data_IF_091559096008
#
_entry.id   IF_091559096008
#
_cell.length_a   1.000
_cell.length_b   1.000
_cell.length_c   1.000
_cell.angle_alpha   90.00
_cell.angle_beta   90.00
_cell.angle_gamma   90.00
#
_symmetry.space_group_name_H-M   'P 1'
#
loop_
_entity.id
_entity.type
_entity.pdbx_description
1 polymer ?
#
# COMPACT_ATOMS: atom_id res chain seq x y z
N UNK A 1 7.72 11.99 -21.56
CA UNK A 1 6.86 10.39 -22.04
C UNK A 1 4.90 11.06 -21.57
N UNK A 2 4.75 12.12 -21.13
CA UNK A 2 3.21 12.46 -20.80
C UNK A 2 2.63 13.13 -22.31
N UNK A 3 3.35 13.19 -23.54
CA UNK A 3 3.26 13.56 -24.93
C UNK A 3 2.34 12.22 -25.53
N UNK A 4 2.62 11.61 -25.13
CA UNK A 4 2.29 10.25 -25.65
C UNK A 4 0.43 9.40 -25.79
N UNK A 5 -0.07 9.86 -26.63
CA UNK A 5 -1.76 10.03 -26.80
C UNK A 5 -2.53 8.74 -26.49
N UNK A 6 -1.94 7.51 -26.23
CA UNK A 6 -1.82 6.26 -26.00
C UNK A 6 -2.06 6.09 -24.62
N UNK A 7 -1.33 6.90 -23.73
CA UNK A 7 -0.96 7.16 -22.12
C UNK A 7 -2.47 7.50 -21.35
N UNK A 8 -3.38 8.43 -22.08
CA UNK A 8 -4.21 9.37 -21.44
C UNK A 8 -5.62 8.09 -20.99
N UNK A 9 -5.70 7.56 -22.61
CA UNK A 9 -7.03 6.49 -22.11
C UNK A 9 -6.72 5.39 -21.10
N UNK A 10 -5.38 4.86 -20.85
CA UNK A 10 -5.36 4.29 -20.08
C UNK A 10 -5.13 4.64 -18.53
N UNK A 11 -5.13 5.93 -18.50
CA UNK A 11 -5.62 6.72 -16.96
C UNK A 11 -6.71 6.67 -16.68
N UNK A 12 -7.54 7.22 -17.61
CA UNK A 12 -8.86 7.17 -17.28
C UNK A 12 -9.77 5.69 -16.73
N UNK A 13 -9.07 5.12 -17.52
CA UNK A 13 -9.50 3.66 -17.46
C UNK A 13 -9.28 3.08 -16.08
N UNK A 14 -7.59 3.33 -15.74
CA UNK A 14 -7.62 3.18 -14.39
C UNK A 14 -8.20 3.67 -13.48
N UNK A 15 -8.45 5.18 -13.40
CA UNK A 15 -9.51 5.73 -12.52
C UNK A 15 -10.94 5.46 -12.39
N UNK A 16 -11.67 4.83 -13.50
CA UNK A 16 -12.71 4.62 -13.83
C UNK A 16 -12.82 3.68 -13.01
N UNK A 17 -12.20 2.56 -13.05
CA UNK A 17 -12.06 1.51 -12.39
C UNK A 17 -12.07 1.27 -11.01
N UNK A 18 -10.85 2.11 -10.22
CA UNK A 18 -10.93 2.90 -8.89
C UNK A 18 -12.61 3.51 -8.61
N UNK A 19 -13.16 4.39 -9.11
CA UNK A 19 -13.88 4.97 -9.18
C UNK A 19 -15.16 3.98 -9.01
N UNK A 20 -15.25 2.56 -10.08
CA UNK A 20 -16.25 1.91 -10.14
C UNK A 20 -16.37 0.25 -8.88
N UNK A 21 -15.08 0.60 -8.49
CA UNK A 21 -14.84 -0.53 -7.73
C UNK A 21 -15.42 0.12 -6.14
N UNK A 22 -15.05 1.32 -6.06
CA UNK A 22 -15.84 2.13 -4.63
C UNK A 22 -16.98 1.92 -4.66
N UNK A 23 -17.62 2.43 -5.90
CA UNK A 23 -18.90 2.63 -5.95
C UNK A 23 -20.21 1.39 -6.30
N UNK A 24 -19.16 0.17 -6.67
CA UNK A 24 -19.91 -1.22 -5.87
C UNK A 24 -19.35 -1.76 -4.76
N UNK A 25 -18.80 -1.25 -4.04
CA UNK A 25 -18.08 -1.44 -2.72
C UNK A 25 -19.39 -0.71 -1.93
N UNK A 26 -19.98 0.19 -1.98
CA UNK A 26 -21.12 1.35 -1.12
C UNK A 26 -22.10 0.55 -1.78
N UNK A 27 -22.22 0.02 -2.81
CA UNK A 27 -23.42 -0.46 -3.24
C UNK A 27 -23.84 -2.19 -2.33
N UNK A 28 -22.99 -3.24 -2.40
CA UNK A 28 -22.63 -4.28 -1.80
C UNK A 28 -22.28 -4.25 -0.33
N UNK A 29 -22.01 -3.20 0.53
CA UNK A 29 -22.38 -3.28 2.07
C UNK A 29 -23.71 -3.84 2.30
N UNK A 30 -24.30 -4.10 3.21
CA UNK A 30 -25.66 -4.15 3.89
C UNK A 30 -25.72 -2.96 4.72
N UNK A 31 -26.91 -2.38 4.10
CA UNK A 31 -26.84 -0.80 5.01
C UNK A 31 -28.07 -1.04 5.33
N UNK A 32 -28.05 -1.33 6.90
CA UNK A 32 -29.52 -1.19 7.57
C UNK A 32 -30.86 -0.29 7.10
N UNK A 33 -32.01 -1.79 7.07
CA UNK A 33 -33.61 -0.40 6.81
C UNK A 33 -33.76 0.69 7.99
N UNK A 34 -33.48 1.88 6.65
CA UNK A 34 -34.23 3.20 7.81
C UNK A 34 -32.63 4.12 8.44
N UNK A 35 -31.76 4.67 7.41
CA UNK A 35 -30.80 5.63 7.91
C UNK A 35 -31.26 6.58 7.71
N UNK A 36 -30.80 7.40 8.70
CA UNK A 36 -30.97 9.50 8.67
C UNK A 36 -30.08 9.90 7.66
N UNK A 37 -30.96 10.86 6.58
CA UNK A 37 -30.38 11.28 6.03
C UNK A 37 -29.06 11.97 5.86
N UNK A 38 -28.65 12.42 7.04
CA UNK A 38 -27.04 12.48 7.44
C UNK A 38 -26.28 11.59 7.65
N UNK A 39 -26.38 10.19 8.15
CA UNK A 39 -25.46 9.39 7.92
C UNK A 39 -25.98 8.65 6.36
N UNK A 40 -26.88 9.13 5.63
CA UNK A 40 -27.00 8.84 3.94
C UNK A 40 -25.72 9.45 3.23
N UNK A 41 -25.38 10.73 3.66
CA UNK A 41 -24.64 11.62 3.04
C UNK A 41 -23.22 10.60 3.27
N UNK A 42 -22.81 10.42 4.55
CA UNK A 42 -21.66 9.84 5.06
C UNK A 42 -21.26 8.53 4.16
N UNK A 43 -22.51 7.89 3.69
CA UNK A 43 -22.22 6.97 2.97
C UNK A 43 -21.91 6.87 1.69
N UNK A 44 -21.81 8.55 0.83
CA UNK A 44 -20.98 8.82 -0.27
C UNK A 44 -19.63 9.47 -0.23
N UNK A 45 -19.37 9.74 1.02
CA UNK A 45 -18.27 10.24 1.72
C UNK A 45 -16.71 9.51 1.05
N UNK A 46 -16.45 8.42 0.48
CA UNK A 46 -15.22 7.46 0.39
C UNK A 46 -15.63 7.70 -1.17
N UNK A 47 -16.42 7.46 -2.03
CA UNK A 47 -16.84 7.90 -3.35
C UNK A 47 -16.49 9.58 -3.40
N UNK A 48 -17.09 10.58 -3.04
CA UNK A 48 -16.52 11.75 -3.23
C UNK A 48 -14.96 11.89 -3.21
N UNK A 49 -14.50 11.76 -2.26
CA UNK A 49 -12.77 11.69 -1.72
C UNK A 49 -12.31 10.89 -2.67
N UNK A 50 -12.63 10.11 -3.51
CA UNK A 50 -11.60 9.06 -4.64
C UNK A 50 -11.76 10.32 -5.72
N UNK A 51 -13.56 10.29 -6.35
CA UNK A 51 -13.68 11.35 -7.70
C UNK A 51 -12.92 12.65 -7.76
N UNK A 52 -12.72 13.03 -6.26
CA UNK A 52 -12.01 14.43 -6.42
C UNK A 52 -10.49 14.09 -6.14
N UNK A 53 -9.79 13.11 -5.90
CA UNK A 53 -8.29 12.74 -5.90
C UNK A 53 -8.26 12.62 -7.56
N UNK A 54 -9.31 11.78 -7.98
CA UNK A 54 -9.09 10.93 -9.59
C UNK A 54 -8.92 12.47 -9.98
N UNK A 55 -9.92 13.60 -9.72
CA UNK A 55 -10.45 14.58 -10.82
C UNK A 55 -8.89 15.67 -11.00
N UNK A 56 -8.59 15.71 -9.46
CA UNK A 56 -7.19 16.86 -9.01
C UNK A 56 -6.04 15.83 -9.20
N UNK A 57 -5.87 14.56 -9.61
CA UNK A 57 -4.83 13.96 -10.31
C UNK A 57 -4.50 14.09 -11.89
N UNK A 58 -5.79 14.27 -12.96
CA UNK A 58 -5.92 14.41 -14.16
C UNK A 58 -5.45 15.80 -13.73
N UNK A 59 -6.03 16.62 -13.26
CA UNK A 59 -5.26 18.53 -13.56
C UNK A 59 -3.97 18.31 -13.48
N UNK A 60 -3.48 17.91 -12.55
CA UNK A 60 -2.00 17.25 -12.29
C UNK A 60 -1.09 17.15 -13.79
N UNK A 61 -1.84 16.29 -14.22
CA UNK A 61 -1.36 15.49 -15.29
C UNK A 61 -1.57 16.29 -16.53
N UNK A 62 -2.64 17.39 -16.67
CA UNK A 62 -2.78 18.27 -17.89
C UNK A 62 -1.93 19.53 -17.52
N UNK A 63 -1.05 19.87 -16.03
CA UNK A 63 -0.58 20.78 -15.78
C UNK A 63 0.56 20.52 -16.31
N UNK A 64 1.73 19.48 -16.17
CA UNK A 64 2.31 19.09 -16.28
C UNK A 64 1.96 18.71 -18.04
N UNK A 65 1.82 18.73 -19.21
CA UNK A 65 1.50 18.24 -20.00
C UNK A 65 1.54 19.49 -20.89
N UNK A 66 0.86 20.32 -20.25
CA UNK A 66 0.99 22.06 -20.81
C UNK A 66 2.30 22.67 -20.16
N UNK A 67 2.92 22.58 -19.50
CA UNK A 67 4.29 22.95 -18.99
C UNK A 67 3.85 24.00 -18.32
N UNK A 68 2.72 24.19 -17.26
CA UNK A 68 2.65 25.19 -16.21
C UNK A 68 2.84 24.31 -14.95
N UNK A 69 4.36 25.64 -14.47
CA UNK A 69 4.62 24.96 -13.92
C UNK A 69 3.90 25.14 -11.78
N UNK A 70 3.79 26.23 -11.98
CA UNK A 70 2.85 26.84 -11.10
C UNK A 70 1.17 26.36 -10.58
N UNK A 71 0.62 25.85 -12.03
CA UNK A 71 -0.58 24.85 -11.54
C UNK A 71 -0.25 23.38 -11.22
N UNK A 72 0.97 23.00 -11.79
CA UNK A 72 1.86 21.52 -11.34
C UNK A 72 1.88 21.32 -9.96
N UNK A 73 2.63 22.14 -9.17
CA UNK A 73 2.89 22.13 -8.04
C UNK A 73 2.09 22.33 -7.11
N UNK A 74 0.56 23.39 -7.40
CA UNK A 74 -0.10 23.52 -6.53
C UNK A 74 -1.47 22.00 -6.82
N UNK A 75 -1.35 21.83 -7.82
CA UNK A 75 -2.39 20.95 -7.86
C UNK A 75 -2.02 19.57 -7.19
N UNK A 76 -0.35 19.34 -7.55
CA UNK A 76 0.28 18.29 -6.54
C UNK A 76 -0.36 18.53 -5.36
N UNK A 77 -0.03 19.57 -4.34
CA UNK A 77 -0.43 19.89 -3.54
C UNK A 77 -2.02 19.84 -2.86
N UNK A 78 -3.04 19.90 -3.52
CA UNK A 78 -4.24 19.85 -2.99
C UNK A 78 -4.42 17.62 -3.43
N UNK A 79 -3.88 17.27 -4.12
CA UNK A 79 -3.69 15.79 -4.43
C UNK A 79 -3.30 15.41 -2.96
N UNK A 80 -1.92 15.83 -2.53
CA UNK A 80 -1.69 15.35 -1.18
C UNK A 80 -2.68 15.77 -0.19
N UNK A 81 -3.77 16.80 0.12
CA UNK A 81 -4.28 17.29 1.38
C UNK A 81 -5.66 16.36 0.96
N UNK A 82 -5.97 15.91 -0.30
CA UNK A 82 -7.25 15.21 -0.62
C UNK A 82 -6.81 13.08 -0.13
N UNK A 83 -5.73 13.48 -0.43
CA UNK A 83 -5.23 11.72 0.24
C UNK A 83 -5.38 11.43 1.60
N UNK A 84 -4.75 12.88 1.96
CA UNK A 84 -5.15 13.10 3.97
C UNK A 84 -6.93 12.63 3.71
N UNK A 85 -7.48 14.20 3.17
CA UNK A 85 -8.90 13.74 4.26
C UNK A 85 -9.53 12.32 3.31
N UNK A 86 -9.12 11.51 2.08
CA UNK A 86 -9.68 10.41 1.79
C UNK A 86 -9.58 8.98 3.28
N UNK A 87 -8.27 9.30 3.32
CA UNK A 87 -8.02 8.33 4.69
C UNK A 87 -8.45 8.65 5.95
N UNK A 88 -8.78 10.05 6.64
CA UNK A 88 -9.58 10.11 7.65
C UNK A 88 -11.10 10.24 6.89
N UNK A 89 -11.72 10.29 5.87
CA UNK A 89 -12.94 10.09 5.65
C UNK A 89 -13.31 8.55 5.70
N UNK A 90 -12.71 7.86 5.40
CA UNK A 90 -12.33 6.16 5.39
C UNK A 90 -12.31 5.71 6.45
N UNK A 91 -11.41 6.63 7.48
CA UNK A 91 -11.69 5.49 8.83
C UNK A 91 -12.34 6.06 9.58
N UNK A 92 -13.16 6.95 9.00
CA UNK A 92 -14.89 7.32 10.33
C UNK A 92 -15.09 6.47 9.45
N UNK A 93 -15.70 6.72 8.38
CA UNK A 93 -16.55 5.87 7.88
C UNK A 93 -16.55 4.06 8.41
N UNK A 94 -15.20 3.84 8.41
CA UNK A 94 -14.87 2.25 9.34
C UNK A 94 -15.43 2.60 10.45
N UNK A 95 -15.08 3.44 10.94
CA UNK A 95 -15.58 3.60 12.76
C UNK A 95 -17.42 3.50 12.72
N UNK A 96 -17.47 4.32 12.07
CA UNK A 96 -19.16 4.14 12.37
C UNK A 96 -19.67 3.27 11.92
N UNK A 97 -19.56 2.50 10.92
CA UNK A 97 -20.11 1.13 10.68
C UNK A 97 -19.78 -0.15 11.66
N UNK A 98 -19.27 0.06 12.89
CA UNK A 98 -19.15 -0.87 14.04
C UNK A 98 -19.64 -2.26 14.04
N UNK A 99 -20.47 -2.58 13.56
CA UNK A 99 -21.39 -3.72 13.14
C UNK A 99 -20.63 -4.77 12.37
N UNK A 100 -19.98 -4.06 11.77
CA UNK A 100 -19.30 -4.59 10.58
C UNK A 100 -17.54 -5.36 11.25
N UNK A 101 -17.42 -4.70 12.31
CA UNK A 101 -16.09 -4.53 13.22
C UNK A 101 -15.91 -4.89 14.59
N UNK A 102 -16.71 -5.80 14.64
CA UNK A 102 -16.32 -7.02 15.83
C UNK A 102 -14.98 -7.77 15.33
N UNK A 103 -13.66 -7.01 15.43
CA UNK A 103 -12.33 -7.52 15.17
C UNK A 103 -11.86 -9.19 15.88
N UNK A 104 -12.38 -9.86 14.55
CA UNK A 104 -11.95 -11.48 14.50
C UNK A 104 -11.93 -11.42 13.60
N UNK A 105 -10.92 -12.08 13.25
CA UNK A 105 -10.67 -13.10 12.32
C UNK A 105 -11.71 -14.58 11.64
N UNK A 106 -12.94 -13.57 11.44
CA UNK A 106 -14.03 -14.31 11.33
C UNK A 106 -14.38 -14.67 9.12
N UNK A 107 -15.45 -15.76 9.27
CA UNK A 107 -15.39 -16.07 8.08
C UNK A 107 -15.53 -15.32 7.09
N UNK A 108 -15.54 -15.45 5.59
CA UNK A 108 -16.11 -15.77 4.55
C UNK A 108 -17.14 -14.99 3.89
N UNK A 109 -17.78 -13.88 4.59
CA UNK A 109 -18.91 -12.90 4.15
C UNK A 109 -18.24 -12.88 2.65
N UNK A 110 -19.24 -12.62 2.05
CA UNK A 110 -19.46 -12.58 0.65
C UNK A 110 -18.97 -10.27 0.60
N UNK A 111 -20.22 -10.02 1.82
CA UNK A 111 -20.10 -8.71 1.97
C UNK A 111 -18.42 -7.85 2.67
N UNK A 112 -17.72 -8.91 3.06
CA UNK A 112 -16.74 -8.10 3.68
C UNK A 112 -15.28 -7.77 2.58
N UNK A 113 -15.90 -8.72 1.02
CA UNK A 113 -15.00 -8.46 0.41
C UNK A 113 -14.88 -6.93 -0.19
N UNK A 114 -16.04 -6.31 -0.08
CA UNK A 114 -16.48 -4.40 -0.25
C UNK A 114 -16.11 -3.77 0.93
N UNK A 115 -16.13 -4.56 1.78
CA UNK A 115 -15.94 -3.70 3.45
C UNK A 115 -14.35 -3.34 3.12
N UNK A 116 -13.39 -4.59 2.53
CA UNK A 116 -11.68 -4.77 2.56
C UNK A 116 -11.36 -3.40 1.47
N UNK A 117 -12.32 -3.39 0.52
CA UNK A 117 -12.00 -2.50 -0.41
C UNK A 117 -11.93 -1.04 -0.20
N UNK A 118 -13.30 -0.84 0.83
CA UNK A 118 -13.15 0.61 1.55
C UNK A 118 -12.08 0.75 2.85
N UNK A 119 -11.09 0.17 2.89
CA UNK A 119 -10.16 0.14 4.07
C UNK A 119 -9.09 1.34 3.86
N UNK A 120 -9.02 2.88 4.97
CA UNK A 120 -7.75 3.18 4.68
C UNK A 120 -6.40 3.23 4.00
N UNK A 121 -6.71 2.11 3.95
CA UNK A 121 -5.02 1.73 3.51
C UNK A 121 -5.08 1.76 1.81
N UNK A 122 -5.95 1.51 1.37
CA UNK A 122 -6.58 1.99 -0.12
C UNK A 122 -5.84 3.24 -0.73
N UNK A 123 -5.86 4.42 0.27
CA UNK A 123 -5.38 5.35 -0.29
C UNK A 123 -3.71 5.40 -0.64
N UNK A 124 -3.23 4.43 -0.19
CA UNK A 124 -1.99 4.16 -0.02
C UNK A 124 -1.39 4.13 -2.11
N UNK A 125 -2.08 3.12 -2.69
CA UNK A 125 -2.11 2.87 -3.84
C UNK A 125 -2.86 4.44 -4.68
N UNK A 126 -2.79 5.15 -4.26
CA UNK A 126 -3.59 6.56 -4.51
C UNK A 126 -2.78 7.86 -4.64
N UNK A 127 -1.89 7.38 -3.69
CA UNK A 127 -0.23 8.58 -3.83
C UNK A 127 0.73 7.65 -4.67
N UNK A 128 0.86 6.41 -4.54
CA UNK A 128 1.85 6.01 -5.88
C UNK A 128 1.13 5.96 -7.30
N UNK A 129 0.31 6.29 -7.83
CA UNK A 129 -0.43 6.94 -8.77
C UNK A 129 0.23 8.45 -8.85
N UNK A 130 0.26 9.82 -7.97
CA UNK A 130 0.67 10.45 -8.02
C UNK A 130 2.13 10.96 -8.07
N UNK A 131 2.80 9.81 -7.18
CA UNK A 131 4.35 10.27 -7.63
C UNK A 131 5.05 9.46 -8.64
N UNK A 132 4.24 8.19 -9.04
CA UNK A 132 4.63 7.33 -10.34
C UNK A 132 4.33 8.09 -11.63
N UNK A 133 4.98 7.52 -12.62
CA UNK A 133 4.68 7.88 -13.53
C UNK A 133 3.36 7.08 -14.19
N UNK A 134 2.85 8.14 -15.69
CA UNK A 134 1.49 7.51 -15.56
C UNK A 134 1.12 5.88 -15.63
N UNK A 135 2.29 5.27 -16.65
CA UNK A 135 1.65 3.93 -16.74
C UNK A 135 1.56 3.02 -15.33
N UNK A 136 1.83 3.82 -14.14
CA UNK A 136 1.84 3.32 -12.75
C UNK A 136 0.58 2.92 -12.62
N UNK A 137 -0.18 4.07 -13.05
CA UNK A 137 -1.39 3.46 -12.43
C UNK A 137 -2.12 2.37 -13.12
N UNK A 138 -2.38 2.00 -13.72
CA UNK A 138 -3.09 0.48 -14.25
C UNK A 138 -2.44 -0.61 -13.43
N UNK A 139 -0.60 -0.53 -13.36
CA UNK A 139 -0.43 -1.59 -12.33
C UNK A 139 -1.11 -1.83 -11.18
N UNK A 140 -1.10 -0.39 -10.75
CA UNK A 140 -1.64 -0.07 -8.94
C UNK A 140 -3.22 -0.66 -9.07
N UNK A 141 -4.05 -0.23 -9.54
CA UNK A 141 -5.50 -0.97 -9.81
C UNK A 141 -5.36 -2.67 -10.05
N UNK A 142 -4.76 -3.25 -10.58
CA UNK A 142 -4.46 -4.67 -11.01
C UNK A 142 -3.82 -5.10 -9.22
N UNK A 143 -2.66 -4.44 -8.93
CA UNK A 143 -2.38 -4.66 -7.73
C UNK A 143 -3.27 -4.39 -6.26
N UNK A 144 -4.07 -3.42 -5.87
CA UNK A 144 -5.05 -3.62 -5.70
C UNK A 144 -5.93 -4.63 -5.66
N UNK A 145 -6.48 -5.09 -6.90
CA UNK A 145 -7.10 -6.20 -6.99
C UNK A 145 -6.98 -7.68 -6.39
N UNK A 146 -5.57 -7.75 -6.93
CA UNK A 146 -4.85 -9.07 -6.46
C UNK A 146 -5.03 -9.22 -5.10
N UNK A 147 -4.32 -7.91 -4.62
CA UNK A 147 -4.24 -7.90 -3.02
C UNK A 147 -5.99 -8.28 -2.22
N UNK A 148 -6.74 -7.67 -3.03
CA UNK A 148 -8.93 -8.02 -2.56
C UNK A 148 -8.64 -9.73 -2.50
N UNK A 149 -8.26 -10.13 -3.70
CA UNK A 149 -8.62 -11.03 -4.37
C UNK A 149 -7.40 -12.20 -3.51
N UNK A 150 -6.69 -12.34 -2.88
CA UNK A 150 -5.50 -13.04 -2.24
C UNK A 150 -6.31 -12.66 -0.43
N UNK A 151 -6.24 -11.93 -0.29
CA UNK A 151 -7.24 -12.02 1.18
C UNK A 151 -8.56 -12.40 1.55
N UNK A 152 -9.26 -12.58 0.29
CA UNK A 152 -10.58 -13.30 0.07
C UNK A 152 -10.19 -14.78 -0.05
N UNK A 153 -9.20 -15.04 -0.59
CA UNK A 153 -8.63 -16.70 -0.90
C UNK A 153 -8.29 -17.40 0.43
N UNK A 154 -7.59 -16.62 1.10
CA UNK A 154 -6.68 -16.82 2.70
C UNK A 154 -7.75 -16.92 3.76
N UNK A 155 -8.86 -16.01 3.71
CA UNK A 155 -10.07 -16.08 4.46
C UNK A 155 -11.05 -17.73 4.19
N UNK A 156 -11.12 -17.60 2.72
CA UNK A 156 -11.96 -18.79 2.61
C UNK A 156 -11.51 -20.21 2.97
N UNK A 157 -9.83 -20.35 2.65
CA UNK A 157 -8.71 -21.46 3.20
C UNK A 157 -9.16 -21.34 4.56
N UNK A 158 -8.86 -20.25 5.12
CA UNK A 158 -9.35 -20.65 6.76
C UNK A 158 -10.69 -21.06 7.23
N UNK A 159 -11.38 -20.97 6.77
CA UNK A 159 -12.49 -21.53 6.91
C UNK A 159 -12.98 -22.67 7.05
N UNK A 160 -12.33 -23.00 5.53
CA UNK A 160 -12.34 -25.02 5.28
C UNK A 160 -11.95 -25.33 6.15
N UNK A 161 -10.45 -24.79 7.13
CA UNK A 161 -9.62 -25.56 7.74
C UNK A 161 -9.75 -25.02 9.30
N UNK A 162 -10.45 -25.72 10.14
CA UNK A 162 -11.02 -25.68 12.06
C UNK A 162 -9.49 -25.50 12.44
N UNK A 163 -9.13 -24.06 12.17
CA UNK A 163 -7.61 -23.99 13.19
C UNK A 163 -7.94 -23.94 14.56
N UNK A 164 -8.15 -24.97 15.17
CA UNK A 164 -8.10 -24.93 16.84
C UNK A 164 -7.05 -24.89 17.55
N UNK A 165 -6.06 -25.29 17.11
CA UNK A 165 -4.71 -24.78 17.69
C UNK A 165 -3.75 -23.93 17.47
N UNK A 166 -3.01 -23.02 18.65
CA UNK A 166 -2.20 -21.98 18.09
C UNK A 166 -1.29 -22.08 17.73
N UNK A 167 -0.81 -23.52 17.30
CA UNK A 167 0.46 -23.65 16.35
C UNK A 167 0.06 -23.70 15.21
N UNK A 168 -1.03 -24.20 14.73
CA UNK A 168 -1.80 -24.08 13.46
C UNK A 168 -2.08 -22.61 12.96
N UNK A 169 -2.76 -22.08 13.73
CA UNK A 169 -2.82 -20.44 13.42
C UNK A 169 -1.76 -19.68 13.36
N UNK A 170 -0.25 -20.05 13.92
CA UNK A 170 0.69 -19.48 13.77
C UNK A 170 1.06 -19.72 12.55
N UNK A 171 1.55 -21.06 11.97
CA UNK A 171 1.89 -21.71 10.77
C UNK A 171 0.97 -20.77 9.38
N UNK A 172 -0.40 -20.56 9.47
CA UNK A 172 -1.12 -20.23 8.53
C UNK A 172 -0.73 -18.54 8.54
N UNK A 173 -0.71 -17.64 9.70
CA UNK A 173 -0.32 -16.48 9.49
C UNK A 173 0.84 -16.59 9.07
N UNK A 174 2.27 -17.20 8.97
CA UNK A 174 3.16 -17.24 8.89
C UNK A 174 3.72 -17.45 7.15
N UNK A 175 3.00 -18.40 6.73
CA UNK A 175 2.24 -18.16 5.55
C UNK A 175 1.40 -17.39 4.62
N UNK A 176 0.82 -16.88 5.35
CA UNK A 176 0.27 -15.38 4.75
C UNK A 176 0.89 -14.65 4.45
N UNK A 177 2.05 -14.18 5.91
CA UNK A 177 3.19 -13.00 5.66
C UNK A 177 4.14 -13.58 4.34
N UNK A 178 4.83 -15.08 4.11
CA UNK A 178 5.55 -15.34 3.19
C UNK A 178 5.02 -14.40 1.88
N UNK A 179 3.55 -15.04 1.42
CA UNK A 179 2.81 -14.74 1.02
C UNK A 179 2.73 -13.53 0.04
N UNK A 180 2.70 -12.30 1.09
CA UNK A 180 2.38 -11.15 1.08
C UNK A 180 3.86 -10.42 0.63
N UNK A 181 4.86 -10.84 1.65
CA UNK A 181 5.82 -10.54 1.59
C UNK A 181 6.73 -10.98 -0.23
N UNK A 182 6.46 -11.70 -0.73
CA UNK A 182 7.12 -12.03 -2.06
C UNK A 182 6.34 -11.13 -2.66
N UNK A 183 5.01 -10.98 -2.73
CA UNK A 183 4.13 -10.22 -3.53
C UNK A 183 4.64 -9.07 -3.44
N UNK A 184 4.99 -8.45 -1.94
CA UNK A 184 5.15 -6.93 -1.63
C UNK A 184 6.81 -7.05 -2.86
N UNK A 185 8.02 -7.66 -2.72
CA UNK A 185 8.62 -7.46 -4.49
C UNK A 185 8.78 -8.07 -5.36
N UNK A 186 7.66 -8.65 -5.71
CA UNK A 186 6.85 -8.96 -7.01
C UNK A 186 6.46 -7.42 -7.63
N UNK A 187 5.83 -6.89 -6.56
CA UNK A 187 5.09 -5.19 -6.92
C UNK A 187 6.61 -4.59 -6.92
N UNK A 188 7.42 -4.45 -6.48
CA UNK A 188 8.65 -3.95 -6.82
C UNK A 188 9.26 -3.80 -7.80
N UNK A 189 9.31 -5.04 -8.18
CA UNK A 189 9.86 -5.45 -9.90
C UNK A 189 8.96 -4.99 -10.64
N UNK A 190 7.61 -4.95 -10.46
CA UNK A 190 7.09 -4.92 -11.61
C UNK A 190 6.67 -3.39 -11.97
N UNK A 191 6.92 -2.54 -10.99
CA UNK A 191 7.05 -1.08 -11.22
C UNK A 191 8.02 -0.73 -11.93
N UNK A 192 9.29 -1.82 -12.27
CA UNK A 192 10.22 -1.42 -12.83
C UNK A 192 11.32 -0.99 -12.43
N UNK A 193 11.44 -0.90 -11.10
CA UNK A 193 12.56 -1.05 -10.29
C UNK A 193 13.29 -2.08 -10.21
N UNK A 194 14.96 -2.13 -10.17
CA UNK A 194 15.81 -3.00 -9.90
C UNK A 194 16.64 -2.96 -8.59
N UNK A 195 17.65 -3.70 -8.59
CA UNK A 195 18.18 -3.42 -7.64
C UNK A 195 19.65 -2.58 -7.86
N UNK A 196 19.65 -1.91 -9.00
CA UNK A 196 20.42 -0.81 -9.48
C UNK A 196 20.15 0.91 -9.01
N UNK A 197 20.54 1.78 -8.57
CA UNK A 197 20.54 2.91 -8.48
C UNK A 197 19.70 3.35 -9.66
N UNK A 198 20.40 3.00 -10.93
CA UNK A 198 19.76 3.94 -12.35
C UNK A 198 18.46 3.34 -12.64
N UNK A 199 17.86 2.44 -11.78
CA UNK A 199 16.34 2.16 -11.89
C UNK A 199 15.28 3.45 -10.95
N UNK A 200 16.31 3.92 -10.28
CA UNK A 200 15.36 4.95 -8.99
C UNK A 200 14.50 6.03 -9.28
N UNK A 201 13.62 5.89 -9.81
CA UNK A 201 12.91 7.16 -10.17
C UNK A 201 12.78 8.31 -9.65
N UNK A 202 13.80 9.49 -9.44
CA UNK A 202 14.03 10.50 -8.59
C UNK A 202 13.17 11.35 -9.18
N UNK A 203 12.21 11.50 -9.93
CA UNK A 203 11.26 12.27 -10.71
C UNK A 203 9.82 12.27 -9.06
N UNK A 204 9.48 11.33 -8.55
CA UNK A 204 8.94 10.83 -7.56
C UNK A 204 9.33 11.90 -6.18
N UNK A 205 10.23 11.97 -6.68
CA UNK A 205 11.27 12.76 -5.15
C UNK A 205 10.80 14.42 -5.05
N UNK A 206 10.39 15.16 -6.25
CA UNK A 206 10.16 16.44 -6.57
C UNK A 206 8.63 16.55 -6.87
N UNK A 207 7.59 15.99 -6.47
CA UNK A 207 5.98 15.93 -6.86
C UNK A 207 6.17 17.13 -5.92
N UNK A 208 5.26 18.24 -6.18
CA UNK A 208 4.70 19.13 -5.08
C UNK A 208 6.13 20.16 -4.60
N UNK A 209 6.98 20.19 -4.75
CA UNK A 209 8.10 20.60 -4.05
C UNK A 209 8.43 22.27 -5.75
N UNK A 210 8.80 23.20 -5.00
CA UNK A 210 9.74 24.43 -5.67
C UNK A 210 10.60 24.57 -5.35
N UNK A 211 11.25 23.90 -4.17
CA UNK A 211 12.55 23.94 -4.07
C UNK A 211 13.45 22.24 -3.47
N UNK A 212 14.44 22.39 -3.54
CA UNK A 212 14.90 21.79 -2.87
C UNK A 212 15.47 20.93 -1.84
N UNK A 213 14.34 20.53 -1.10
CA UNK A 213 14.41 20.19 -0.02
C UNK A 213 15.12 18.31 0.73
N UNK A 214 16.28 18.18 0.83
CA UNK A 214 16.67 16.79 0.84
C UNK A 214 16.09 15.70 1.55
N UNK A 215 15.71 16.30 2.90
CA UNK A 215 14.70 15.15 3.80
C UNK A 215 13.41 15.02 2.98
N UNK A 216 12.56 15.95 2.40
CA UNK A 216 11.52 15.30 1.81
C UNK A 216 11.43 14.62 0.27
N UNK A 217 12.51 15.15 -0.29
CA UNK A 217 12.97 14.44 -1.82
C UNK A 217 13.34 13.05 -1.09
N UNK A 218 14.32 13.11 0.06
CA UNK A 218 14.42 11.76 0.04
C UNK A 218 13.23 10.68 0.71
N UNK A 219 12.41 11.06 1.66
CA UNK A 219 10.84 10.48 1.98
C UNK A 219 10.08 10.15 0.73
N UNK A 220 10.09 11.08 -0.34
CA UNK A 220 8.82 10.40 -0.95
C UNK A 220 9.59 9.56 -1.90
N UNK A 221 10.45 9.83 -1.90
CA UNK A 221 11.51 8.96 -3.00
C UNK A 221 11.47 7.79 -2.47
N UNK A 222 11.84 7.38 -1.13
CA UNK A 222 11.97 6.62 -0.53
C UNK A 222 10.56 5.12 -0.59
N UNK A 223 9.51 6.10 -0.29
CA UNK A 223 7.84 5.16 0.35
C UNK A 223 7.37 5.14 -1.64
N UNK A 224 8.19 6.29 -2.46
CA UNK A 224 7.33 5.40 -3.76
C UNK A 224 8.25 3.94 -4.50
N UNK A 225 9.37 4.25 -4.26
CA UNK A 225 10.76 3.35 -4.73
C UNK A 225 10.40 1.96 -3.92
N UNK A 226 9.50 1.90 -2.27
CA UNK A 226 9.54 0.77 -1.64
C UNK A 226 7.94 0.69 -1.64
N UNK A 227 6.84 1.36 -2.62
CA UNK A 227 5.63 1.53 -2.55
C UNK A 227 4.83 -0.24 -2.21
N UNK A 228 6.10 -1.19 -3.35
CA UNK A 228 5.52 -2.81 -3.37
C UNK A 228 5.28 -3.19 -2.02
N UNK A 229 6.68 -3.33 -1.48
CA UNK A 229 6.40 -4.26 -0.34
C UNK A 229 5.74 -3.16 1.02
N UNK A 230 6.20 -2.09 1.00
CA UNK A 230 4.93 -1.44 2.28
C UNK A 230 3.98 -1.30 2.25
N UNK A 231 3.13 -1.23 1.32
CA UNK A 231 1.54 -1.39 0.73
C UNK A 231 1.06 -3.03 1.00
N UNK A 232 1.74 -4.47 0.75
CA UNK A 232 1.56 -5.31 0.87
C UNK A 232 1.72 -5.57 2.42
N UNK A 233 2.80 -5.22 3.11
CA UNK A 233 3.03 -5.76 4.35
C UNK A 233 1.68 -5.07 5.74
N UNK A 234 1.20 -3.59 4.70
CA UNK A 234 0.26 -2.76 5.73
C UNK A 234 -0.56 -3.57 5.55
N UNK A 235 -1.26 -3.89 4.24
CA UNK A 235 -2.17 -4.83 3.64
C UNK A 235 -2.55 -6.51 4.86
N UNK A 236 -1.52 -6.92 4.59
CA UNK A 236 -1.30 -8.44 5.70
C UNK A 236 -1.50 -7.74 7.05
N UNK A 237 -1.04 -6.72 7.49
CA UNK A 237 -1.43 -6.42 9.25
C UNK A 237 -2.60 -5.97 9.22
N UNK A 238 -3.07 -5.55 8.23
CA UNK A 238 -4.73 -4.90 8.57
C UNK A 238 -5.53 -5.97 8.27
N UNK A 239 -5.43 -7.02 7.37
CA UNK A 239 -6.31 -8.14 6.94
C UNK A 239 -6.39 -9.15 7.91
N UNK A 240 -5.18 -9.48 8.60
CA UNK A 240 -4.95 -10.62 9.35
C UNK A 240 -4.64 -10.20 10.81
N UNK A 241 -5.49 -9.34 11.39
CA UNK A 241 -5.03 -8.47 12.72
C UNK A 241 -5.59 -10.26 13.48
N UNK A 242 -5.34 -10.24 14.88
CA UNK A 242 -5.94 -10.96 15.70
C UNK A 242 -6.56 -9.87 17.07
N UNK A 243 -7.14 -11.29 17.50
CA UNK A 243 -8.30 -10.54 18.73
C UNK A 243 -7.00 -10.40 19.73
N UNK A 244 -7.02 -9.02 20.59
CA UNK A 244 -5.57 -9.16 21.76
C UNK A 244 -5.35 -10.16 22.68
N UNK A 245 -6.32 -11.24 23.12
CA UNK A 245 -5.96 -12.48 23.82
C UNK A 245 -5.17 -13.16 23.47
N UNK A 246 -5.42 -13.73 21.46
CA UNK A 246 -4.83 -14.72 21.20
C UNK A 246 -3.07 -14.13 20.66
N UNK A 247 -3.79 -13.01 20.13
CA UNK A 247 -2.24 -11.72 19.81
C UNK A 247 -0.98 -12.19 20.83
N UNK A 248 -0.85 -11.66 22.17
CA UNK A 248 0.15 -11.68 22.99
C UNK A 248 0.84 -12.49 22.79
N UNK A 249 0.64 -13.56 22.71
CA UNK A 249 1.27 -15.27 22.55
C UNK A 249 1.83 -15.69 21.45
N UNK A 250 0.88 -15.18 20.10
CA UNK A 250 1.03 -15.61 18.98
C UNK A 250 2.29 -14.55 18.33
N UNK A 251 2.00 -13.01 18.66
CA UNK A 251 2.67 -12.09 18.25
C UNK A 251 4.27 -12.08 17.96
N UNK A 252 4.77 -11.86 19.51
CA UNK A 252 6.13 -11.72 19.76
C UNK A 252 6.73 -13.02 18.91
N UNK A 253 6.07 -14.70 18.81
CA UNK A 253 6.82 -15.21 17.90
C UNK A 253 7.06 -15.08 16.27
N UNK A 254 6.08 -14.31 15.64
CA UNK A 254 5.76 -13.78 14.37
C UNK A 254 6.83 -12.65 14.16
N UNK A 255 6.46 -11.31 15.29
CA UNK A 255 7.30 -10.59 14.92
C UNK A 255 8.89 -10.93 14.85
N UNK A 256 9.81 -11.69 16.05
CA UNK A 256 10.71 -12.11 15.59
C UNK A 256 11.32 -12.61 14.09
N UNK A 257 10.28 -14.02 13.79
CA UNK A 257 10.43 -14.45 12.44
C UNK A 257 10.52 -13.30 11.49
N UNK A 258 8.89 -12.42 11.37
CA UNK A 258 9.41 -11.32 10.07
C UNK A 258 10.63 -10.28 10.22
N UNK A 259 10.96 -10.15 11.46
CA UNK A 259 12.24 -9.17 11.63
C UNK A 259 13.32 -9.49 10.67
N UNK A 260 13.71 -11.64 11.69
CA UNK A 260 14.55 -12.03 11.17
C UNK A 260 15.04 -12.29 9.53
N UNK A 261 13.44 -12.54 9.02
CA UNK A 261 13.58 -12.81 7.46
C UNK A 261 13.43 -11.74 6.76
N UNK A 262 13.28 -10.49 7.25
CA UNK A 262 13.66 -8.88 6.75
C UNK A 262 15.22 -8.34 6.94
N UNK A 263 15.45 -9.00 8.01
CA UNK A 263 17.29 -9.12 7.70
C UNK A 263 17.85 -10.07 7.05
N UNK A 264 17.79 -11.39 7.13
CA UNK A 264 18.31 -12.30 6.36
C UNK A 264 18.89 -11.56 5.02
N UNK A 265 18.24 -11.18 4.12
CA UNK A 265 19.15 -10.74 2.72
C UNK A 265 20.04 -9.57 2.98
N UNK A 266 20.27 -9.16 3.72
CA UNK A 266 21.36 -8.10 4.23
C UNK A 266 22.15 -8.32 5.10
N UNK A 267 22.21 -9.20 5.97
CA UNK A 267 23.01 -9.86 6.57
C UNK A 267 23.48 -10.84 6.13
N UNK A 268 23.42 -11.51 4.89
CA UNK A 268 23.72 -12.50 3.96
C UNK A 268 24.81 -11.48 3.14
N UNK A 269 24.45 -10.43 2.57
CA UNK A 269 25.12 -9.82 1.52
C UNK A 269 26.56 -8.70 2.16
N UNK A 270 25.90 -8.31 3.81
CA UNK A 270 27.13 -7.85 4.20
C UNK A 270 28.33 -9.34 4.75
N UNK A 271 27.74 -10.18 4.80
CA UNK A 271 28.95 -11.15 5.23
C UNK A 271 29.44 -11.34 4.10
N UNK A 272 29.15 -12.19 2.90
CA UNK A 272 29.69 -11.87 1.09
C UNK A 272 30.41 -10.96 1.23
N UNK A 273 30.35 -9.73 1.31
CA UNK A 273 30.93 -8.29 1.40
C UNK A 273 32.13 -8.42 1.67
N UNK A 274 32.03 -9.05 3.02
CA UNK A 274 33.04 -9.32 4.41
C UNK A 274 34.21 -10.64 4.28
N UNK A 275 33.77 -11.35 3.43
CA UNK A 275 34.35 -12.57 3.23
C UNK A 275 35.20 -11.91 1.73
N UNK A 276 34.89 -11.79 0.81
CA UNK A 276 35.45 -10.91 -0.39
C UNK A 276 35.85 -9.78 -0.66
N UNK A 277 35.87 -8.85 0.51
CA UNK A 277 36.78 -7.60 0.60
C UNK A 277 37.61 -7.18 -0.40
N UNK A 278 38.81 -7.94 -0.68
CA UNK A 278 39.76 -7.85 -1.00
C UNK A 278 39.40 -8.11 -2.49
N UNK A 279 38.37 -8.61 -2.98
CA UNK A 279 38.08 -9.15 -4.46
C UNK A 279 37.67 -7.56 -5.07
N UNK A 280 38.39 -7.43 -6.53
CA UNK A 280 38.23 -5.98 -7.03
C UNK A 280 37.33 -5.62 -7.28
N UNK A 281 35.67 -6.48 -7.99
CA UNK A 281 34.62 -6.47 -8.04
C UNK A 281 33.51 -6.35 -7.06
N UNK A 282 33.82 -7.20 -5.59
CA UNK A 282 32.57 -7.31 -4.83
C UNK A 282 31.87 -5.86 -4.51
N UNK A 283 32.51 -4.63 -4.40
CA UNK A 283 31.71 -3.36 -4.11
C UNK A 283 30.78 -2.97 -5.09
N UNK A 284 31.34 -3.05 -6.05
CA UNK A 284 30.75 -2.49 -7.56
C UNK A 284 29.15 -3.47 -7.43
N UNK A 285 29.10 -4.85 -7.14
CA UNK A 285 28.39 -5.37 -7.17
C UNK A 285 27.47 -5.19 -6.13
N UNK A 286 27.76 -5.45 -5.14
CA UNK A 286 27.17 -5.57 -3.77
C UNK A 286 26.64 -3.64 -3.07
N UNK A 287 27.39 -3.42 -3.30
CA UNK A 287 27.49 -1.74 -2.73
C UNK A 287 25.40 -1.35 -3.43
N UNK A 288 25.19 -1.30 -3.95
CA UNK A 288 24.32 -0.90 -4.45
C UNK A 288 23.14 -1.62 -3.92
N UNK A 289 23.61 -2.82 -3.79
CA UNK A 289 22.07 -3.87 -3.47
C UNK A 289 22.10 -3.74 -1.27
N UNK A 290 23.39 -3.47 -1.06
CA UNK A 290 23.19 -2.88 0.09
C UNK A 290 22.44 -2.03 0.62
N UNK A 291 22.83 -0.84 -0.24
CA UNK A 291 22.38 0.40 -0.45
C UNK A 291 20.87 0.50 -0.02
N UNK A 292 20.04 -0.38 -1.28
CA UNK A 292 18.70 -0.83 -1.28
C UNK A 292 18.24 -1.26 0.00
N UNK A 293 19.20 -2.42 0.23
CA UNK A 293 18.45 -3.20 1.99
C UNK A 293 18.22 -2.31 3.02
N UNK A 294 19.42 -1.35 2.92
CA UNK A 294 19.63 -0.75 4.00
C UNK A 294 18.49 -0.06 4.43
N UNK A 295 18.66 1.49 2.94
CA UNK A 295 17.15 2.55 2.84
C UNK A 295 15.77 1.25 3.08
N UNK A 296 15.32 0.39 2.51
CA UNK A 296 14.49 -0.26 2.90
C UNK A 296 14.15 -0.33 4.08
N UNK A 297 15.21 -0.83 5.09
CA UNK A 297 14.69 -0.85 6.70
C UNK A 297 14.69 -0.04 7.36
N UNK A 298 15.31 1.38 6.53
CA UNK A 298 14.97 2.98 7.39
C UNK A 298 13.81 3.45 6.68
N UNK A 299 12.70 2.92 6.13
CA UNK A 299 11.44 2.89 5.62
C UNK A 299 10.69 2.18 6.20
N UNK A 300 10.95 0.57 6.13
CA UNK A 300 9.99 -0.06 6.94
C UNK A 300 9.68 -0.26 8.36
N UNK A 301 10.91 -0.10 8.93
CA UNK A 301 10.84 -0.29 10.33
C UNK A 301 9.86 0.74 10.80
N UNK A 302 10.13 2.09 11.07
CA UNK A 302 9.41 2.70 11.83
C UNK A 302 7.84 2.57 11.11
N UNK A 303 7.72 2.54 10.03
CA UNK A 303 5.95 1.86 9.68
C UNK A 303 5.61 0.92 10.50
N UNK A 304 6.30 -0.11 10.89
CA UNK A 304 5.83 -1.30 11.30
C UNK A 304 5.82 -0.79 12.68
N UNK A 305 6.49 0.17 13.64
CA UNK A 305 6.58 0.38 14.72
C UNK A 305 5.09 1.44 15.08
N UNK A 306 5.30 2.21 14.32
CA UNK A 306 4.29 3.09 14.53
C UNK A 306 2.72 2.43 14.22
N UNK A 307 2.49 1.41 13.42
CA UNK A 307 1.02 0.60 12.76
C UNK A 307 0.90 -0.04 14.07
N UNK A 308 1.99 -0.92 14.80
CA UNK A 308 2.11 -1.52 16.04
C UNK A 308 1.55 -0.97 17.17
N UNK A 309 2.39 0.64 17.40
CA UNK A 309 1.41 1.60 18.39
C UNK A 309 0.48 2.07 17.83
N UNK A 310 -0.41 2.09 17.17
CA UNK A 310 -1.81 2.19 16.59
C UNK A 310 -3.17 1.20 17.00
N UNK A 311 -2.00 0.36 17.04
CA UNK A 311 -3.48 -1.11 17.62
C UNK A 311 -3.41 -1.47 19.27
N UNK A 312 -2.04 -0.89 20.11
CA UNK A 312 -2.30 -0.67 21.27
C UNK A 312 -3.24 0.27 21.73
#
# INVERSE_FOLDING_TARGET
>A
PEHNVWIWPTHLLAWAILIAVRVLAIKHCSWGVHVPFKKQLLRYCPLFSVTGICTTQLCYRCAIAWNNESLTVESARLVYLLLLLDCTVAYIWRKHHESLHRLIFQPAEIDRFWSDVLHPIETFPLLVCLLGRPTVGFLWVGVVVKECLAARFFRLFWDCCDWTRSQSIKWFLTCCWLFYWIQGWVTFFQQGNSLSLASVDVSAAYVGLRSHQPVVAGLLLAFYTYAGPLYWQLAYVVRFALPKEIESHVASSLACFRLGFAFLPMTFCATVCFLLQSHLFIWTVFTPKLLYLAMFHVVFIPVLISWGAMRV
#
